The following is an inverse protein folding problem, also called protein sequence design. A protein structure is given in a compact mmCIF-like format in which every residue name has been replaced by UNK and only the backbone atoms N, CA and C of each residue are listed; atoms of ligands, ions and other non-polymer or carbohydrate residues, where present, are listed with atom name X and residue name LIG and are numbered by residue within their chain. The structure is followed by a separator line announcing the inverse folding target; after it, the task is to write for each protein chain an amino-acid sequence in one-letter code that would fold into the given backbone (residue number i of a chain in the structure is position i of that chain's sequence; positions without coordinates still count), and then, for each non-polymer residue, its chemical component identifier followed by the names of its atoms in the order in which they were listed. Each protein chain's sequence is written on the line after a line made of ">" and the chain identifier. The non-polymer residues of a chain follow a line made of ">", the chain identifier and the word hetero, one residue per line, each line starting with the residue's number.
data_IF_700989094332
#
_entry.id   IF_700989094332
#
_cell.length_a   1.000
_cell.length_b   1.000
_cell.length_c   1.000
_cell.angle_alpha   90.00
_cell.angle_beta   90.00
_cell.angle_gamma   90.00
#
_symmetry.space_group_name_H-M   'P 1'
#
loop_
_entity.id
_entity.type
_entity.pdbx_description
1 polymer ?
#
# COMPACT_ATOMS: atom_id res chain seq x y z
N UNK A 1 -1.94 13.57 -11.22
CA UNK A 1 -2.29 13.23 -9.45
C UNK A 1 -0.14 13.10 -9.04
N UNK A 2 0.20 13.60 -8.40
CA UNK A 2 1.47 13.62 -7.84
C UNK A 2 1.52 12.46 -6.74
N UNK A 3 2.40 11.98 -6.46
CA UNK A 3 2.28 11.06 -5.78
C UNK A 3 3.25 11.12 -4.69
N UNK A 4 3.33 11.19 -3.33
CA UNK A 4 4.40 11.19 -2.27
C UNK A 4 4.85 9.51 -1.86
N UNK A 5 5.68 9.74 -2.01
CA UNK A 5 6.20 8.05 -1.27
C UNK A 5 6.72 8.21 0.42
N UNK A 6 6.61 7.73 1.06
CA UNK A 6 6.99 7.86 2.72
C UNK A 6 7.19 6.77 3.06
N UNK A 7 8.23 6.17 3.07
CA UNK A 7 8.80 4.95 3.93
C UNK A 7 8.49 5.24 5.63
N UNK A 8 8.28 4.31 5.92
CA UNK A 8 8.72 3.62 7.45
C UNK A 8 10.10 3.46 7.29
N UNK A 9 10.81 3.52 8.27
CA UNK A 9 12.32 3.30 8.36
C UNK A 9 12.59 1.49 8.86
N UNK A 10 12.82 0.80 8.64
CA UNK A 10 13.14 -0.66 8.64
C UNK A 10 12.50 -0.89 10.63
N UNK A 11 11.68 -1.94 10.68
CA UNK A 11 11.38 -2.33 12.31
C UNK A 11 10.27 -1.45 12.75
N UNK A 12 9.89 -0.24 11.83
CA UNK A 12 9.33 0.75 12.71
C UNK A 12 7.35 0.33 12.30
N UNK A 13 7.17 -0.86 12.09
CA UNK A 13 5.82 -1.36 11.48
C UNK A 13 4.93 -0.63 12.78
N UNK A 14 5.60 -1.00 14.36
CA UNK A 14 4.59 -0.26 15.73
C UNK A 14 3.97 1.08 15.73
N UNK A 15 4.85 1.82 14.32
CA UNK A 15 3.93 3.55 14.26
C UNK A 15 3.06 3.38 12.76
N UNK A 16 2.79 2.25 12.59
CA UNK A 16 2.20 2.31 11.16
C UNK A 16 0.60 2.21 11.59
N UNK A 17 -0.33 2.95 11.39
CA UNK A 17 -1.84 3.12 12.23
C UNK A 17 -2.38 2.15 11.30
N UNK A 18 -2.13 1.21 10.28
CA UNK A 18 -3.31 -0.17 9.87
C UNK A 18 -2.44 -1.27 10.29
N UNK A 19 -1.25 -0.97 11.20
CA UNK A 19 -0.93 -2.85 11.91
C UNK A 19 -2.39 -2.14 13.40
N UNK A 20 -2.05 -0.86 14.09
CA UNK A 20 -2.76 -0.77 15.19
C UNK A 20 -3.99 -0.86 15.23
N UNK A 21 -5.03 -0.19 14.28
CA UNK A 21 -6.26 0.22 14.15
C UNK A 21 -6.86 -0.51 12.94
N UNK A 22 -6.59 -0.72 12.27
CA UNK A 22 -7.50 -2.08 11.76
C UNK A 22 -7.12 -3.88 11.25
N UNK A 23 -6.27 -4.51 11.74
CA UNK A 23 -5.58 -5.64 11.57
C UNK A 23 -6.48 -6.56 12.77
N UNK A 24 -5.92 -6.08 13.94
CA UNK A 24 -6.82 -6.74 15.00
C UNK A 24 -8.17 -6.16 14.83
N UNK A 25 -8.99 -5.14 13.98
CA UNK A 25 -10.32 -5.62 14.37
C UNK A 25 -10.77 -6.65 12.71
N UNK A 26 -9.70 -6.90 12.13
CA UNK A 26 -10.38 -8.08 10.49
C UNK A 26 -9.89 -8.82 11.28
N UNK A 27 -9.01 -9.36 12.08
CA UNK A 27 -8.72 -10.98 12.48
C UNK A 27 -10.09 -10.79 13.44
N UNK A 28 -10.35 -10.16 14.29
CA UNK A 28 -11.90 -10.47 15.14
C UNK A 28 -12.75 -10.99 13.80
N UNK A 29 -12.90 -10.07 12.92
CA UNK A 29 -13.89 -9.99 11.77
C UNK A 29 -14.13 -11.50 11.10
N UNK A 30 -12.70 -12.23 11.30
CA UNK A 30 -12.59 -13.52 10.83
C UNK A 30 -12.31 -14.79 11.98
N UNK A 31 -12.61 -14.09 13.06
CA UNK A 31 -12.97 -15.09 14.00
C UNK A 31 -13.39 -16.20 14.29
N UNK A 32 -13.38 -17.52 14.11
CA UNK A 32 -14.57 -18.58 13.68
C UNK A 32 -15.29 -18.60 12.30
N UNK A 33 -14.48 -17.84 11.28
CA UNK A 33 -15.18 -17.98 10.17
C UNK A 33 -14.05 -18.79 9.40
N UNK A 34 -14.97 -19.59 8.62
CA UNK A 34 -13.65 -20.50 7.71
C UNK A 34 -13.85 -19.37 6.23
N UNK A 35 -12.30 -19.40 6.19
CA UNK A 35 -11.56 -18.57 4.39
C UNK A 35 -11.76 -19.46 3.84
N UNK A 36 -12.80 -20.31 2.74
CA UNK A 36 -12.45 -21.21 2.30
C UNK A 36 -12.70 -20.81 0.69
N UNK A 37 -12.82 -19.50 0.62
CA UNK A 37 -12.26 -18.72 -0.83
C UNK A 37 -12.43 -17.20 -1.02
N UNK A 38 -11.27 -16.60 -1.94
CA UNK A 38 -10.83 -14.90 -1.43
C UNK A 38 -12.42 -14.68 -1.28
N UNK A 39 -13.43 -14.84 -1.71
CA UNK A 39 -14.66 -13.98 -1.94
C UNK A 39 -15.66 -14.06 -0.32
N UNK A 40 -15.32 -14.99 0.21
CA UNK A 40 -15.29 -15.04 1.73
C UNK A 40 -14.87 -14.18 2.62
N UNK A 41 -13.42 -13.96 1.97
CA UNK A 41 -12.52 -13.31 3.18
C UNK A 41 -12.55 -11.82 2.76
N UNK A 42 -12.77 -11.81 1.11
CA UNK A 42 -13.38 -10.29 1.06
C UNK A 42 -14.64 -9.76 1.66
N UNK A 43 -15.63 -10.57 1.75
CA UNK A 43 -16.95 -9.99 2.64
C UNK A 43 -16.91 -10.22 3.90
N UNK A 44 -16.11 -10.93 4.18
CA UNK A 44 -15.89 -10.59 5.86
C UNK A 44 -15.37 -10.01 6.58
N UNK A 45 -14.18 -9.29 5.63
CA UNK A 45 -13.43 -7.86 5.76
C UNK A 45 -14.50 -6.61 5.77
N UNK A 46 -15.17 -6.85 4.28
CA UNK A 46 -16.12 -5.65 4.65
C UNK A 46 -16.74 -5.61 5.85
N UNK A 47 -17.43 -6.71 6.42
CA UNK A 47 -18.12 -6.34 7.78
C UNK A 47 -17.56 -5.83 8.97
N UNK A 48 -16.03 -5.68 8.81
CA UNK A 48 -15.32 -5.05 9.63
C UNK A 48 -15.69 -3.77 10.32
N UNK A 49 -16.54 -3.26 11.18
CA UNK A 49 -17.15 -1.97 11.92
C UNK A 49 -17.18 -1.95 13.59
N UNK A 50 -16.59 -1.03 13.58
CA UNK A 50 -16.28 -0.45 15.11
C UNK A 50 -17.13 0.66 15.58
N UNK A 51 -17.59 0.49 16.54
CA UNK A 51 -18.74 1.40 17.27
C UNK A 51 -17.42 2.86 17.31
N UNK A 52 -16.41 3.26 16.86
CA UNK A 52 -15.33 4.44 17.06
C UNK A 52 -15.35 4.80 15.69
N UNK A 53 -16.16 4.50 14.63
CA UNK A 53 -16.11 4.82 13.41
C UNK A 53 -15.47 4.14 12.44
N UNK A 54 -14.65 2.79 12.61
CA UNK A 54 -13.92 2.20 11.46
C UNK A 54 -14.93 1.68 10.72
N UNK A 55 -14.73 1.94 9.55
CA UNK A 55 -15.22 1.23 8.48
C UNK A 55 -14.17 0.34 7.50
N UNK A 56 -14.43 -0.42 7.03
CA UNK A 56 -13.36 -1.64 5.92
C UNK A 56 -13.71 -1.28 4.73
N UNK A 57 -13.16 -1.18 3.70
CA UNK A 57 -13.24 -1.65 1.81
C UNK A 57 -12.38 -2.13 1.87
N UNK A 58 -12.45 -2.97 0.89
CA UNK A 58 -10.94 -4.26 0.20
C UNK A 58 -11.43 -4.64 -0.96
N UNK A 59 -11.01 -4.74 -1.68
CA UNK A 59 -10.95 -5.75 -3.09
C UNK A 59 -10.29 -6.62 -3.52
N UNK A 60 -10.16 -7.89 -4.20
CA UNK A 60 -9.39 -9.09 -4.71
C UNK A 60 -8.56 -8.11 -5.75
N UNK A 61 -7.34 -8.13 -5.46
CA UNK A 61 -6.08 -7.95 -6.89
C UNK A 61 -5.82 -9.01 -7.31
N UNK A 62 -6.42 -9.82 -8.78
CA UNK A 62 -6.60 -10.75 -9.28
C UNK A 62 -5.27 -10.53 -10.51
N UNK A 63 -4.26 -9.27 -10.11
CA UNK A 63 -3.57 -8.99 -11.47
C UNK A 63 -1.68 -10.11 -10.82
N UNK A 64 -1.48 -10.33 -12.09
CA UNK A 64 -0.38 -10.83 -11.87
C UNK A 64 1.03 -10.13 -12.27
N UNK A 65 1.85 -10.15 -10.55
CA UNK A 65 3.04 -9.30 -10.93
C UNK A 65 4.04 -10.42 -11.34
N UNK A 66 4.89 -10.47 -12.30
CA UNK A 66 6.05 -11.09 -12.69
C UNK A 66 6.96 -10.80 -11.79
N UNK A 67 7.66 -11.80 -11.25
CA UNK A 67 8.64 -11.48 -10.40
C UNK A 67 10.03 -11.40 -11.16
N UNK A 68 11.14 -10.95 -10.70
CA UNK A 68 12.51 -10.65 -10.89
C UNK A 68 12.41 -9.34 -12.54
N UNK A 69 11.48 -8.80 -12.50
CA UNK A 69 11.17 -7.69 -13.45
C UNK A 69 12.55 -6.84 -12.58
N UNK A 70 13.37 -6.42 -14.21
CA UNK A 70 14.41 -5.51 -14.41
C UNK A 70 14.11 -3.96 -14.95
N UNK A 71 14.31 -3.23 -14.32
CA UNK A 71 14.25 -1.63 -14.87
C UNK A 71 15.11 -1.91 -16.36
N UNK A 72 13.71 -1.29 -17.39
CA UNK A 72 15.03 -1.18 -18.55
C UNK A 72 15.42 -0.33 -18.55
N UNK A 73 16.70 -0.15 -19.20
CA UNK A 73 17.95 0.72 -19.87
C UNK A 73 16.88 2.12 -20.01
N UNK A 74 15.91 2.34 -20.98
CA UNK A 74 14.71 3.24 -21.46
C UNK A 74 14.47 3.76 -20.32
N UNK A 75 14.05 3.38 -19.02
CA UNK A 75 13.06 3.71 -18.28
C UNK A 75 14.43 4.08 -17.44
N UNK A 76 15.56 3.50 -17.38
CA UNK A 76 16.56 4.40 -16.33
C UNK A 76 17.08 5.59 -16.71
N UNK A 77 17.23 5.92 -18.07
CA UNK A 77 17.25 7.40 -18.55
C UNK A 77 16.17 8.04 -18.55
N UNK A 78 15.03 7.92 -18.15
CA UNK A 78 13.82 8.68 -18.45
C UNK A 78 13.46 8.89 -16.91
N UNK A 79 14.04 8.28 -15.92
CA UNK A 79 13.24 8.26 -14.56
C UNK A 79 13.17 9.30 -13.99
N UNK A 80 14.20 9.99 -13.90
CA UNK A 80 14.47 11.32 -13.01
C UNK A 80 13.64 12.70 -13.81
N UNK A 81 12.83 12.26 -14.74
CA UNK A 81 11.72 12.89 -15.35
C UNK A 81 10.58 12.79 -14.42
N UNK A 82 10.22 11.72 -14.11
CA UNK A 82 9.11 11.42 -13.59
C UNK A 82 9.56 11.06 -12.01
N UNK A 83 10.33 10.73 -11.55
CA UNK A 83 11.38 10.91 -10.07
C UNK A 83 11.74 11.50 -9.13
N UNK A 84 11.58 12.29 -8.48
CA UNK A 84 12.53 13.06 -7.94
C UNK A 84 11.83 12.36 -6.27
N UNK A 85 13.61 12.77 -5.67
CA UNK A 85 13.62 12.22 -3.87
C UNK A 85 13.10 13.30 -3.55
N UNK A 86 12.44 13.42 -1.94
CA UNK A 86 11.86 14.20 -1.36
C UNK A 86 12.80 15.25 -0.48
N UNK A 87 12.31 16.31 -0.06
CA UNK A 87 13.24 16.92 0.38
C UNK A 87 13.52 16.24 1.83
N UNK A 88 12.44 15.41 2.76
CA UNK A 88 12.30 14.71 3.58
C UNK A 88 12.74 13.60 3.50
N UNK A 89 13.41 13.21 4.23
CA UNK A 89 14.24 11.58 4.09
C UNK A 89 14.25 11.68 2.79
N UNK A 90 15.00 12.16 1.68
CA UNK A 90 15.11 11.92 0.36
C UNK A 90 15.50 10.26 -0.34
N UNK A 91 16.72 10.17 1.34
CA UNK A 91 17.54 8.67 0.84
C UNK A 91 16.37 7.47 0.31
N UNK A 92 15.04 7.87 0.93
CA UNK A 92 13.78 6.69 1.05
C UNK A 92 12.82 7.44 0.86
N UNK A 93 12.32 9.02 0.81
CA UNK A 93 11.29 9.29 0.16
C UNK A 93 11.45 9.55 -1.06
N UNK A 94 10.45 9.68 -2.05
CA UNK A 94 10.53 10.32 -3.09
C UNK A 94 9.18 10.21 -4.07
N UNK A 95 9.33 11.36 -4.83
CA UNK A 95 7.58 12.24 -5.31
C UNK A 95 7.40 11.44 -7.17
N UNK A 96 6.62 10.84 -7.20
CA UNK A 96 6.09 10.54 -8.61
C UNK A 96 4.91 11.44 -9.30
N UNK A 97 5.27 11.82 -10.77
CA UNK A 97 4.42 12.94 -11.06
C UNK A 97 4.55 12.12 -11.82
N UNK A 98 3.14 11.55 -12.97
CA UNK A 98 3.22 10.68 -14.39
C UNK A 98 3.14 11.77 -15.44
N UNK A 99 3.08 13.18 -15.30
CA UNK A 99 3.31 14.41 -16.14
C UNK A 99 4.76 14.67 -16.11
N UNK A 100 5.78 14.37 -15.42
CA UNK A 100 7.04 14.78 -15.07
C UNK A 100 6.93 16.17 -14.79
N UNK A 101 8.36 16.12 -13.61
CA UNK A 101 8.47 17.26 -13.23
C UNK A 101 9.09 18.36 -14.05
N UNK A 102 8.57 19.55 -13.97
CA UNK A 102 8.80 20.49 -14.76
C UNK A 102 11.00 21.06 -14.13
N UNK A 103 11.69 20.90 -14.92
CA UNK A 103 12.86 21.72 -14.94
C UNK A 103 12.84 22.51 -13.95
#
# INVERSE_FOLDING_TARGET
>A
MRLRIAHYPPYTSKWNPIEHRLFSQVERAWSGVMLDCPQTALRTVEQTRTQTGLSVTARILDATYEIGRTCSDTFRDVKDRFIRHDCVNGQWNYLVDPNGFAC
#
